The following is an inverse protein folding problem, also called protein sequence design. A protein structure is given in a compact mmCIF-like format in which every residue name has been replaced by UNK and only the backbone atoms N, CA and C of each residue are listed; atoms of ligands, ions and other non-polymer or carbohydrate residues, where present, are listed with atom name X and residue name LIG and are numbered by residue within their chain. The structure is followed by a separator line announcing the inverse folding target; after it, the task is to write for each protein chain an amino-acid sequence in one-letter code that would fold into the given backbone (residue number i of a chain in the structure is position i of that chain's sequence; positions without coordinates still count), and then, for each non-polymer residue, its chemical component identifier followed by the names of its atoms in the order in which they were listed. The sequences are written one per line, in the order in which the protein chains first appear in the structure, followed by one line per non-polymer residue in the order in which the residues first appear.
data_IF_343757683714
#
_entry.id   IF_343757683714
#
_cell.length_a   1.000
_cell.length_b   1.000
_cell.length_c   1.000
_cell.angle_alpha   90.00
_cell.angle_beta   90.00
_cell.angle_gamma   90.00
#
_symmetry.space_group_name_H-M   'P 1'
#
loop_
_entity.id
_entity.type
_entity.pdbx_description
1 polymer ?
#
# COMPACT_ATOMS: atom_id res chain seq x y z
N UNK A 1 -2.81 11.16 -8.46
CA UNK A 1 -1.79 11.81 -7.61
C UNK A 1 -1.52 13.30 -7.46
N UNK A 2 -1.11 14.25 -7.97
CA UNK A 2 -1.63 15.41 -7.34
C UNK A 2 -2.43 15.89 -6.54
N UNK A 3 -3.74 15.29 -6.68
CA UNK A 3 -5.00 15.63 -5.86
C UNK A 3 -4.55 14.70 -4.39
N UNK A 4 -4.20 13.78 -4.41
CA UNK A 4 -4.01 12.69 -3.58
C UNK A 4 -2.67 13.74 -2.59
N UNK A 5 -1.96 14.46 -3.05
CA UNK A 5 -0.86 14.96 -2.52
C UNK A 5 -1.49 16.30 -1.60
N UNK A 6 -2.40 16.79 -2.35
CA UNK A 6 -3.16 18.00 -1.46
C UNK A 6 -4.30 17.17 -0.72
N UNK A 7 -4.06 15.88 -0.97
CA UNK A 7 -5.31 15.43 0.33
C UNK A 7 -4.44 15.14 1.67
N UNK A 8 -3.18 14.54 1.48
CA UNK A 8 -2.28 13.57 2.65
C UNK A 8 -0.87 14.69 3.12
N UNK A 9 -1.13 15.65 1.93
CA UNK A 9 0.16 16.36 1.83
C UNK A 9 1.52 15.61 2.53
N UNK A 10 1.47 14.63 1.60
CA UNK A 10 2.74 13.49 1.63
C UNK A 10 4.35 13.77 1.41
N UNK A 11 4.41 14.69 0.79
CA UNK A 11 5.63 15.31 0.52
C UNK A 11 6.26 16.19 1.53
N UNK A 12 5.71 16.79 2.35
CA UNK A 12 6.14 17.63 2.96
C UNK A 12 5.67 17.12 4.22
N UNK A 13 5.69 15.75 4.27
CA UNK A 13 6.22 14.50 5.58
C UNK A 13 7.55 14.62 6.00
N UNK A 14 7.66 15.04 7.21
CA UNK A 14 8.96 14.67 7.72
C UNK A 14 9.27 13.27 7.92
N UNK A 15 8.34 12.56 8.39
CA UNK A 15 8.58 11.10 8.28
C UNK A 15 8.62 10.08 7.14
N UNK A 16 9.73 9.46 6.96
CA UNK A 16 9.52 8.41 5.85
C UNK A 16 10.28 6.82 6.53
N UNK A 17 9.74 6.09 6.50
CA UNK A 17 10.15 4.29 6.50
C UNK A 17 9.75 3.52 5.77
N UNK A 18 11.01 3.26 4.63
CA UNK A 18 11.06 1.65 3.78
C UNK A 18 10.67 0.35 4.63
N UNK A 19 9.94 -0.08 4.95
CA UNK A 19 9.33 -1.28 5.23
C UNK A 19 10.05 -2.25 4.44
N UNK A 20 10.05 -2.65 3.18
CA UNK A 20 10.61 -3.68 2.62
C UNK A 20 11.44 -2.82 0.71
N UNK A 21 12.23 -3.47 0.32
CA UNK A 21 12.97 -3.61 -0.67
C UNK A 21 13.24 -4.85 -1.15
N UNK A 22 12.53 -5.78 -1.62
CA UNK A 22 12.49 -7.02 -2.03
C UNK A 22 13.13 -7.15 -3.67
N UNK A 23 14.61 -7.39 -3.90
CA UNK A 23 14.75 -7.62 -5.38
C UNK A 23 14.51 -8.97 -5.69
N UNK A 24 14.00 -10.07 -5.13
CA UNK A 24 13.45 -11.39 -5.80
C UNK A 24 12.27 -10.51 -6.40
N UNK A 25 11.40 -10.57 -5.65
CA UNK A 25 9.96 -9.80 -6.04
C UNK A 25 9.62 -8.83 -6.60
N UNK A 26 10.48 -8.05 -6.57
CA UNK A 26 10.74 -7.00 -7.54
C UNK A 26 9.97 -5.74 -6.75
N UNK A 27 9.55 -5.96 -5.58
CA UNK A 27 8.30 -5.29 -4.82
C UNK A 27 9.26 -4.50 -3.66
N UNK A 28 8.36 -3.20 -3.79
CA UNK A 28 8.81 -2.16 -2.57
C UNK A 28 7.81 -1.81 -1.91
N UNK A 29 8.18 -1.65 -0.17
CA UNK A 29 7.18 -0.95 0.35
C UNK A 29 7.43 0.22 1.36
N UNK A 30 6.68 1.22 2.04
CA UNK A 30 7.17 2.37 2.43
C UNK A 30 5.94 2.89 3.41
N UNK A 31 6.39 4.20 4.09
CA UNK A 31 5.18 4.67 4.99
C UNK A 31 5.65 6.02 4.63
N UNK A 32 4.95 6.74 4.13
CA UNK A 32 5.22 8.26 4.42
C UNK A 32 4.00 8.88 3.98
N UNK A 33 3.69 10.29 5.23
CA UNK A 33 2.87 11.07 5.30
C UNK A 33 1.43 9.90 5.92
N UNK A 34 1.34 9.23 6.95
CA UNK A 34 0.39 8.44 7.19
C UNK A 34 -0.19 7.80 6.36
N UNK A 35 0.89 7.43 4.77
CA UNK A 35 0.26 6.59 3.82
C UNK A 35 0.95 5.38 4.19
N UNK A 36 0.50 4.04 3.58
CA UNK A 36 1.15 2.86 3.71
C UNK A 36 1.42 2.80 1.68
N UNK A 37 2.71 3.10 0.99
CA UNK A 37 2.82 2.82 -0.65
C UNK A 37 3.13 0.99 -1.09
N UNK A 38 2.74 0.91 -1.93
CA UNK A 38 3.24 -1.00 -2.13
C UNK A 38 3.57 -0.59 -3.54
N UNK A 39 4.46 -1.24 -4.22
CA UNK A 39 4.68 -0.99 -5.59
C UNK A 39 5.23 -2.06 -6.29
N UNK A 40 4.40 -3.22 -6.68
CA UNK A 40 4.96 -4.34 -7.74
C UNK A 40 5.74 -3.97 -9.12
N UNK A 41 7.08 -3.84 -8.80
CA UNK A 41 7.94 -3.68 -10.10
C UNK A 41 8.04 -4.92 -11.16
N UNK A 42 7.16 -6.14 -10.65
CA UNK A 42 7.97 -7.49 -11.04
C UNK A 42 6.82 -7.54 -12.92
N UNK A 43 7.94 -7.86 -13.80
CA UNK A 43 7.51 -8.11 -15.51
C UNK A 43 5.94 -8.45 -15.55
N UNK A 44 5.93 -9.43 -14.68
CA UNK A 44 4.71 -10.76 -14.90
C UNK A 44 4.04 -11.08 -13.68
N UNK A 45 4.48 -11.12 -12.46
CA UNK A 45 4.15 -11.43 -11.17
C UNK A 45 2.91 -10.96 -10.48
N UNK A 46 2.10 -11.49 -10.07
CA UNK A 46 0.83 -10.68 -8.73
C UNK A 46 0.88 -11.56 -7.66
N UNK A 47 0.79 -10.88 -6.74
CA UNK A 47 0.73 -11.65 -5.34
C UNK A 47 -0.75 -11.25 -4.86
N UNK A 48 -1.13 -12.27 -4.26
CA UNK A 48 -2.83 -12.44 -3.69
C UNK A 48 -2.70 -12.22 -2.36
N UNK A 49 -1.82 -12.46 -1.95
CA UNK A 49 -1.76 -12.70 -0.47
C UNK A 49 -0.32 -12.35 0.28
N UNK A 50 -0.03 -10.82 -0.24
CA UNK A 50 1.22 -10.12 -0.04
C UNK A 50 1.38 -9.54 1.41
N UNK A 51 2.56 -9.97 1.87
CA UNK A 51 2.54 -9.52 3.68
C UNK A 51 2.76 -8.17 3.81
N UNK A 52 2.49 -7.19 4.12
CA UNK A 52 3.01 -5.46 4.25
C UNK A 52 2.75 -4.91 5.30
N UNK A 53 4.13 -4.77 6.19
CA UNK A 53 4.57 -4.21 7.26
C UNK A 53 3.58 -2.87 7.35
N UNK A 54 3.05 -2.49 8.39
CA UNK A 54 2.36 -1.18 8.99
C UNK A 54 2.26 -1.16 10.52
N UNK A 55 2.07 0.32 10.44
CA UNK A 55 2.53 1.00 11.99
C UNK A 55 1.81 0.79 12.46
N UNK A 56 -0.08 0.88 12.30
CA UNK A 56 -0.66 0.67 12.98
C UNK A 56 -2.10 -0.34 13.16
N UNK A 57 -2.55 -0.69 14.49
CA UNK A 57 -3.77 -1.77 14.29
C UNK A 57 -4.99 -0.78 13.75
N UNK A 58 -5.31 -1.61 13.28
CA UNK A 58 -6.68 -1.41 12.76
C UNK A 58 -7.06 -1.01 10.86
N UNK A 59 -7.59 -0.55 10.39
CA UNK A 59 -8.37 -0.66 8.90
C UNK A 59 -6.99 0.43 8.34
N UNK A 60 -7.15 -0.19 6.86
CA UNK A 60 -6.69 0.59 5.88
C UNK A 60 -7.48 0.45 4.55
N UNK A 61 -7.61 1.75 3.92
CA UNK A 61 -8.06 2.03 2.88
C UNK A 61 -8.06 2.26 1.68
N UNK A 62 -8.20 1.86 0.27
CA UNK A 62 -6.92 2.43 -1.13
C UNK A 62 -7.45 3.78 -0.68
N UNK A 63 -6.27 4.50 -1.09
CA UNK A 63 -6.14 5.74 -1.51
C UNK A 63 -6.19 6.18 -2.73
N UNK A 64 -5.18 5.10 -3.79
CA UNK A 64 -5.38 5.62 -4.76
C UNK A 64 -4.51 3.98 -5.28
N UNK A 65 -5.06 3.52 -6.58
CA UNK A 65 -5.10 2.44 -7.13
C UNK A 65 -4.47 2.41 -8.31
N UNK A 66 -3.38 2.24 -8.78
CA UNK A 66 -2.67 2.82 -10.80
C UNK A 66 -3.46 1.48 -11.35
N UNK A 67 -3.81 0.55 -10.71
CA UNK A 67 -4.76 -0.45 -11.90
C UNK A 67 -6.27 0.04 -12.14
N UNK A 68 -7.05 1.23 -11.53
CA UNK A 68 -8.09 1.34 -11.88
C UNK A 68 -8.00 1.76 -13.63
N UNK A 69 -9.42 1.64 -13.50
CA UNK A 69 -9.62 1.72 -15.03
C UNK A 69 -9.75 3.67 -15.65
N UNK A 70 -10.01 4.28 -14.09
CA UNK A 70 -9.67 5.70 -14.74
C UNK A 70 -8.39 6.47 -14.80
N UNK A 71 -7.39 5.18 -14.74
CA UNK A 71 -6.03 5.43 -15.24
C UNK A 71 -5.31 4.21 -16.31
N UNK A 72 -6.60 3.86 -16.71
CA UNK A 72 -6.53 3.26 -18.03
C UNK A 72 -5.32 1.80 -17.49
N UNK A 73 -5.92 1.18 -15.89
CA UNK A 73 -5.15 -0.06 -15.74
C UNK A 73 -6.77 -1.06 -16.16
N UNK A 74 -5.94 -2.49 -15.76
CA UNK A 74 -7.22 -3.70 -15.89
C UNK A 74 -8.66 -3.63 -14.42
N UNK A 75 -8.32 -2.77 -13.79
CA UNK A 75 -9.30 -3.00 -12.82
C UNK A 75 -9.27 -4.07 -12.09
N UNK A 76 -8.26 -4.84 -11.31
CA UNK A 76 -8.31 -6.20 -10.75
C UNK A 76 -8.01 -5.85 -9.54
N UNK A 77 -8.35 -4.65 -8.70
CA UNK A 77 -8.70 -4.78 -7.15
C UNK A 77 -9.58 -3.71 -7.36
N UNK A 78 -10.17 -4.46 -6.07
CA UNK A 78 -11.87 -3.69 -6.55
C UNK A 78 -11.68 -2.51 -5.14
N UNK A 79 -11.74 -1.24 -5.52
CA UNK A 79 -11.67 0.20 -4.99
C UNK A 79 -12.09 0.49 -3.25
N UNK A 80 -13.42 -0.86 -3.29
CA UNK A 80 -13.88 -0.76 -1.79
C UNK A 80 -13.21 -1.64 -1.03
N UNK A 81 -11.85 -2.25 -1.43
CA UNK A 81 -11.62 -3.22 -0.38
C UNK A 81 -11.15 -2.58 0.64
N UNK A 82 -11.30 -3.36 1.93
CA UNK A 82 -10.33 -2.72 3.18
C UNK A 82 -9.75 -3.68 3.90
N UNK A 83 -8.22 -3.35 4.32
CA UNK A 83 -7.50 -4.23 4.45
C UNK A 83 -7.10 -4.38 6.26
N UNK A 84 -7.24 -5.31 6.80
CA UNK A 84 -7.44 -5.46 8.45
C UNK A 84 -5.73 -5.50 8.80
N UNK A 85 -5.52 -4.86 10.05
CA UNK A 85 -4.07 -5.05 10.41
C UNK A 85 -4.14 -6.09 11.59
N UNK A 86 -3.39 -6.81 11.42
CA UNK A 86 -3.38 -8.19 11.77
C UNK A 86 -2.17 -7.70 12.84
N UNK A 87 -1.98 -8.49 14.32
CA UNK A 87 -0.93 -8.05 15.53
C UNK A 87 0.21 -9.49 15.33
N UNK A 88 0.53 -9.50 13.59
CA UNK A 88 1.78 -10.49 12.73
C UNK A 88 3.09 -9.14 13.01
N UNK A 89 3.90 -9.53 13.60
CA UNK A 89 4.87 -8.82 13.24
C UNK A 89 5.88 -8.98 12.00
N UNK A 90 6.20 -7.84 11.31
CA UNK A 90 6.86 -8.29 10.12
C UNK A 90 7.90 -6.97 9.64
N UNK A 91 8.50 -7.30 9.24
CA UNK A 91 9.40 -6.40 8.00
C UNK A 91 9.73 -5.02 9.41
N UNK A 92 10.02 -5.58 10.67
CA UNK A 92 10.41 -4.57 11.91
C UNK A 92 8.81 -3.66 12.22
N UNK A 93 7.78 -4.33 12.06
CA UNK A 93 6.54 -3.81 12.97
C UNK A 93 5.54 -4.51 13.34
N UNK A 94 4.66 -4.34 14.49
CA UNK A 94 4.35 -4.73 15.19
C UNK A 94 2.92 -5.47 14.36
N UNK A 95 2.46 -4.84 13.31
CA UNK A 95 1.62 -5.07 12.89
C UNK A 95 2.14 -5.21 11.22
N UNK A 96 0.79 -6.37 10.23
CA UNK A 96 0.87 -6.15 9.18
C UNK A 96 -0.62 -6.79 8.45
N UNK A 97 -0.90 -5.98 7.41
CA UNK A 97 -1.73 -6.51 6.43
C UNK A 97 -1.31 -7.33 5.33
N UNK A 98 -2.80 -8.26 4.79
CA UNK A 98 -2.46 -8.84 3.48
C UNK A 98 -3.18 -8.08 2.07
N UNK A 99 -2.29 -8.06 1.36
CA UNK A 99 -2.78 -7.26 0.19
C UNK A 99 -2.69 -7.99 -1.24
N UNK A 100 -3.59 -7.91 -2.31
CA UNK A 100 -3.44 -8.27 -3.53
C UNK A 100 -2.72 -7.37 -4.27
N UNK A 101 -1.74 -7.54 -5.17
CA UNK A 101 -0.85 -6.53 -5.34
C UNK A 101 -0.73 -7.14 -7.22
N UNK A 102 -1.29 -6.92 -8.39
CA UNK A 102 -0.78 -7.48 -9.53
C UNK A 102 0.76 -7.03 -9.74
N UNK A 103 1.28 -7.38 -10.94
CA UNK A 103 2.17 -7.20 -11.74
C UNK A 103 2.11 -5.52 -11.87
N UNK A 104 3.60 -4.99 -12.50
CA UNK A 104 3.42 -3.42 -12.61
C UNK A 104 2.09 -2.67 -11.84
N UNK A 105 1.65 -2.60 -10.64
CA UNK A 105 0.72 -1.73 -10.12
C UNK A 105 1.79 -1.13 -8.64
N UNK A 106 1.13 0.06 -8.87
CA UNK A 106 1.24 0.72 -7.26
C UNK A 106 -0.56 0.89 -6.51
N UNK A 107 -0.31 0.38 -5.37
CA UNK A 107 -1.39 0.31 -4.08
C UNK A 107 -1.07 1.46 -3.03
N UNK A 108 -1.85 2.56 -2.94
CA UNK A 108 -1.62 3.58 -1.87
C UNK A 108 -2.58 3.40 -1.02
N UNK A 109 -1.97 3.05 0.70
CA UNK A 109 -3.51 2.88 1.66
C UNK A 109 -3.24 4.09 2.59
N UNK A 110 -4.37 4.36 3.02
CA UNK A 110 -4.09 4.94 4.04
C UNK A 110 -4.92 4.60 5.59
N UNK A 111 -4.68 5.06 6.95
CA UNK A 111 -5.32 4.21 8.05
C UNK A 111 -6.74 5.03 8.18
N UNK A 112 -7.73 4.02 8.31
CA UNK A 112 -9.14 4.51 8.20
C UNK A 112 -9.41 4.81 9.84
N UNK A 113 -9.14 6.05 10.41
CA UNK A 113 -10.03 5.93 11.78
C UNK A 113 -11.58 5.63 11.89
N UNK A 114 -12.00 4.64 12.06
CA UNK A 114 -13.54 4.99 12.32
C UNK A 114 -13.42 5.54 13.91
N UNK A 115 -14.53 6.67 13.48
CA UNK A 115 -14.76 7.37 14.15
C UNK A 115 -16.39 7.04 14.76
#
# INVERSE_FOLDING_TARGET
MQSLEQRFQFLGSGREFVTRKHDGDKLISFERGGLVWVLNFHPSQSFVDYRIAVERAGRYKIALDTDAKEFDGHSRVDGRSEYVAMEIPWDGRDYSIMVYIPCRTGLVLYWDQAS
#
